data_IF_971219912807
#
_entry.id   IF_971219912807
#
_cell.length_a   1.000
_cell.length_b   1.000
_cell.length_c   1.000
_cell.angle_alpha   90.00
_cell.angle_beta   90.00
_cell.angle_gamma   90.00
#
_symmetry.space_group_name_H-M   'P 1'
#
loop_
_entity.id
_entity.type
_entity.pdbx_description
1 polymer ?
#
# COMPACT_ATOMS: atom_id res chain seq x y z
N UNK A 1 -61.22 -25.82 28.01
CA UNK A 1 -60.41 -26.62 28.60
C UNK A 1 -58.97 -26.63 28.33
N UNK A 2 -58.52 -26.18 27.95
CA UNK A 2 -57.17 -26.38 27.15
C UNK A 2 -56.24 -27.41 27.97
N UNK A 3 -55.45 -28.90 27.30
CA UNK A 3 -55.14 -30.11 27.67
C UNK A 3 -53.74 -29.91 27.60
N UNK A 4 -53.01 -29.54 28.81
CA UNK A 4 -51.52 -29.57 28.83
C UNK A 4 -50.98 -30.82 28.61
N UNK A 5 -49.96 -30.53 27.58
CA UNK A 5 -49.08 -31.49 26.91
C UNK A 5 -48.10 -31.62 27.89
N UNK A 6 -48.00 -32.79 28.57
CA UNK A 6 -46.11 -32.65 29.31
C UNK A 6 -45.20 -33.88 28.34
N UNK A 7 -44.40 -33.51 28.22
CA UNK A 7 -43.42 -34.03 27.66
C UNK A 7 -42.65 -34.90 28.55
N UNK A 8 -42.95 -36.49 28.01
CA UNK A 8 -41.75 -37.51 28.28
C UNK A 8 -40.45 -37.53 27.61
N UNK A 9 -39.79 -37.65 28.70
CA UNK A 9 -38.04 -37.81 28.26
C UNK A 9 -37.89 -39.15 28.21
N UNK A 10 -37.37 -39.94 27.35
CA UNK A 10 -36.87 -41.27 27.51
C UNK A 10 -35.22 -40.89 27.27
N UNK A 11 -34.68 -41.81 28.64
CA UNK A 11 -33.11 -42.15 28.40
C UNK A 11 -33.03 -43.26 28.01
N UNK A 12 -31.43 -43.81 27.63
CA UNK A 12 -31.38 -44.66 26.49
C UNK A 12 -31.38 -44.32 25.22
N UNK A 13 -29.83 -44.59 24.65
CA UNK A 13 -28.95 -45.83 24.66
C UNK A 13 -27.87 -45.13 24.75
N UNK A 14 -26.43 -45.46 25.29
CA UNK A 14 -25.09 -45.59 25.55
C UNK A 14 -24.31 -47.06 24.56
N UNK A 15 -24.23 -46.45 23.54
CA UNK A 15 -23.05 -47.33 22.48
C UNK A 15 -22.13 -46.97 21.79
N UNK A 16 -21.06 -46.79 22.71
CA UNK A 16 -20.01 -47.69 22.21
C UNK A 16 -19.19 -47.56 21.01
N UNK A 17 -17.81 -47.17 20.91
CA UNK A 17 -16.79 -46.43 20.63
C UNK A 17 -16.40 -47.37 19.72
N UNK A 18 -15.83 -47.23 18.18
CA UNK A 18 -15.00 -48.27 17.80
C UNK A 18 -14.01 -47.01 16.55
N UNK A 19 -13.03 -47.03 16.99
CA UNK A 19 -12.02 -45.87 16.40
C UNK A 19 -11.20 -47.32 15.48
N UNK A 20 -11.43 -46.68 13.88
CA UNK A 20 -10.20 -47.52 13.11
C UNK A 20 -10.56 -46.90 11.74
N UNK A 21 -9.09 -47.21 11.25
CA UNK A 21 -8.40 -46.18 10.17
C UNK A 21 -7.95 -44.92 10.08
N UNK A 22 -6.60 -44.99 11.03
CA UNK A 22 -5.38 -44.57 10.72
C UNK A 22 -4.89 -44.76 9.28
N UNK A 23 -4.89 -43.77 8.05
CA UNK A 23 -3.52 -44.54 7.31
C UNK A 23 -2.30 -44.15 8.13
N UNK A 24 -1.67 -44.38 8.20
CA UNK A 24 0.50 -44.51 7.85
C UNK A 24 0.36 -44.36 6.49
N UNK A 25 1.12 -42.81 5.95
CA UNK A 25 1.96 -42.72 5.09
C UNK A 25 3.15 -42.42 5.44
N UNK A 26 4.13 -42.89 5.76
CA UNK A 26 5.71 -43.33 5.62
C UNK A 26 5.90 -42.94 4.33
N UNK A 27 6.87 -41.98 3.79
CA UNK A 27 7.53 -41.87 2.97
C UNK A 27 8.42 -40.82 3.06
N UNK A 28 9.43 -41.76 3.45
CA UNK A 28 11.07 -40.97 3.48
C UNK A 28 11.72 -41.03 2.25
N UNK A 29 12.47 -39.92 1.40
CA UNK A 29 13.38 -39.64 0.78
C UNK A 29 14.66 -38.72 1.65
N UNK A 30 15.66 -40.35 2.04
CA UNK A 30 16.87 -39.38 2.13
C UNK A 30 17.59 -39.84 0.96
N UNK A 31 18.93 -39.12 1.00
CA UNK A 31 19.67 -38.64 -0.33
C UNK A 31 19.63 -37.24 -0.90
N UNK A 32 20.26 -36.41 -1.56
CA UNK A 32 21.67 -36.18 -1.07
C UNK A 32 22.43 -35.17 -0.78
N UNK A 33 23.74 -35.49 -0.06
CA UNK A 33 24.61 -34.24 0.14
C UNK A 33 25.56 -34.35 -1.15
N UNK A 34 26.12 -33.44 -1.75
CA UNK A 34 27.08 -33.32 -3.16
C UNK A 34 27.52 -31.73 -2.68
N UNK A 35 28.16 -31.40 -1.54
CA UNK A 35 29.66 -30.75 -1.30
C UNK A 35 30.42 -31.23 -2.75
N UNK A 36 30.96 -30.41 -3.22
CA UNK A 36 32.18 -29.59 -2.70
C UNK A 36 33.10 -29.07 -4.95
N UNK A 37 33.83 -27.96 -4.44
CA UNK A 37 33.67 -26.74 -5.39
C UNK A 37 34.83 -27.47 -6.66
N UNK A 38 35.17 -26.75 -7.92
CA UNK A 38 36.17 -26.84 -8.64
C UNK A 38 37.20 -26.29 -8.78
N UNK A 39 38.06 -26.33 -7.89
CA UNK A 39 39.23 -25.66 -8.41
C UNK A 39 40.47 -26.16 -9.54
N UNK A 40 40.61 -25.73 -10.34
CA UNK A 40 41.30 -25.95 -11.93
C UNK A 40 41.78 -25.25 -12.88
N UNK A 41 42.80 -23.81 -12.65
CA UNK A 41 44.00 -24.17 -12.87
C UNK A 41 44.73 -23.60 -14.36
N UNK A 42 45.61 -22.82 -14.29
CA UNK A 42 46.54 -22.35 -14.96
C UNK A 42 46.60 -21.49 -16.39
N UNK A 43 47.28 -20.69 -16.04
CA UNK A 43 48.75 -20.36 -16.38
C UNK A 43 48.47 -19.17 -17.64
N UNK A 44 48.90 -18.39 -17.93
CA UNK A 44 50.87 -17.64 -17.59
C UNK A 44 50.63 -16.03 -17.64
N UNK A 45 51.90 -15.44 -16.86
CA UNK A 45 53.56 -15.44 -17.26
C UNK A 45 53.91 -14.88 -18.60
N UNK A 46 54.10 -13.42 -18.54
CA UNK A 46 54.74 -12.41 -19.10
C UNK A 46 55.07 -10.97 -18.67
N UNK A 47 55.72 -10.12 -17.49
CA UNK A 47 57.08 -9.60 -18.11
C UNK A 47 57.36 -9.41 -18.88
N UNK A 48 57.78 -8.00 -18.73
CA UNK A 48 58.26 -7.08 -18.44
C UNK A 48 58.87 -5.38 -18.94
N UNK A 49 58.97 -4.76 -18.04
CA UNK A 49 59.70 -3.67 -18.59
C UNK A 49 60.26 -3.58 -19.79
N UNK A 50 60.45 -1.87 -20.09
CA UNK A 50 61.22 -0.87 -19.52
C UNK A 50 60.78 0.48 -20.36
N UNK A 51 61.42 1.28 -19.85
CA UNK A 51 62.17 2.77 -20.59
C UNK A 51 61.23 4.38 -20.69
N UNK A 52 61.60 4.77 -19.76
CA UNK A 52 61.32 6.38 -19.89
C UNK A 52 62.22 7.10 -20.78
N UNK A 53 61.60 7.98 -21.53
CA UNK A 53 62.53 9.06 -21.32
C UNK A 53 61.68 10.42 -22.64
N UNK A 54 61.27 11.15 -22.48
CA UNK A 54 60.95 12.55 -22.95
C UNK A 54 60.54 13.19 -24.11
N UNK A 55 59.84 13.50 -24.29
CA UNK A 55 59.75 14.86 -25.33
C UNK A 55 58.38 15.28 -25.92
N UNK A 56 58.27 16.72 -25.50
CA UNK A 56 57.65 17.12 -26.33
C UNK A 56 55.94 17.54 -26.77
N UNK A 57 55.65 18.34 -26.07
CA UNK A 57 54.76 19.74 -26.04
C UNK A 57 53.77 19.75 -27.04
N UNK A 58 52.04 19.42 -26.85
CA UNK A 58 51.54 20.44 -27.06
C UNK A 58 50.51 20.22 -26.12
N UNK A 59 50.11 22.25 -26.14
CA UNK A 59 49.45 23.13 -24.94
C UNK A 59 47.43 22.36 -25.53
N UNK A 60 47.06 21.36 -25.18
CA UNK A 60 45.65 21.21 -25.33
C UNK A 60 45.12 22.28 -23.74
N UNK A 61 44.12 23.19 -24.26
CA UNK A 61 43.31 24.29 -23.77
C UNK A 61 42.08 23.40 -22.73
N UNK A 62 42.45 23.79 -21.17
CA UNK A 62 41.12 23.18 -20.48
C UNK A 62 40.22 23.79 -20.85
N UNK A 63 38.99 23.60 -21.54
CA UNK A 63 37.47 24.15 -21.32
C UNK A 63 37.24 23.28 -20.44
N UNK A 64 36.63 24.25 -19.42
CA UNK A 64 35.34 23.53 -18.34
C UNK A 64 34.57 23.09 -18.73
N UNK A 65 34.65 21.93 -18.94
CA UNK A 65 32.78 21.30 -19.03
C UNK A 65 31.86 22.02 -18.77
N UNK A 66 30.60 22.62 -19.21
CA UNK A 66 30.03 23.28 -18.60
C UNK A 66 29.22 21.92 -18.27
N UNK A 67 29.16 21.63 -16.81
CA UNK A 67 27.41 21.09 -16.61
C UNK A 67 26.10 21.58 -16.94
N UNK A 68 26.02 21.43 -17.81
CA UNK A 68 24.37 21.89 -18.70
C UNK A 68 23.49 20.79 -17.99
N UNK A 69 23.31 21.19 -16.73
CA UNK A 69 22.06 20.10 -16.03
C UNK A 69 21.07 20.70 -15.10
N UNK A 70 20.79 21.80 -14.87
CA UNK A 70 20.22 22.64 -13.86
C UNK A 70 19.14 23.77 -14.22
N UNK A 71 18.56 23.18 -15.67
CA UNK A 71 17.29 24.05 -15.94
C UNK A 71 15.76 23.17 -15.49
N UNK A 72 15.32 23.62 -14.60
CA UNK A 72 14.26 23.63 -13.98
C UNK A 72 14.00 23.60 -12.44
N UNK A 73 14.64 24.30 -11.54
CA UNK A 73 14.14 24.47 -10.48
C UNK A 73 13.08 25.82 -10.14
N UNK A 74 11.84 25.51 -10.32
CA UNK A 74 10.90 26.60 -10.24
C UNK A 74 10.49 25.74 -8.46
N UNK A 75 10.82 27.40 -7.46
CA UNK A 75 10.30 27.06 -6.32
C UNK A 75 8.79 26.45 -5.78
N UNK A 76 8.46 25.17 -5.42
CA UNK A 76 7.29 25.42 -4.95
C UNK A 76 6.51 26.29 -4.03
N UNK A 77 5.26 26.66 -4.60
CA UNK A 77 4.93 27.87 -3.82
C UNK A 77 4.80 27.70 -2.41
N UNK A 78 4.70 28.68 -1.69
CA UNK A 78 5.09 28.72 -0.11
C UNK A 78 3.06 29.07 0.26
N UNK A 79 2.63 27.40 0.83
CA UNK A 79 1.45 27.16 0.93
C UNK A 79 1.30 27.32 2.60
N UNK A 80 1.15 28.89 2.97
CA UNK A 80 0.40 28.81 4.24
C UNK A 80 0.25 30.49 4.87
N UNK A 81 -0.80 30.62 5.65
CA UNK A 81 -0.98 32.10 6.08
C UNK A 81 -1.13 31.76 8.02
N UNK A 82 -0.80 32.54 8.86
CA UNK A 82 -1.16 32.52 10.02
C UNK A 82 -2.41 33.10 10.16
N UNK A 83 -2.58 32.51 11.27
CA UNK A 83 -4.40 32.90 12.41
C UNK A 83 -5.38 31.41 11.94
N UNK A 84 -6.39 32.15 12.75
CA UNK A 84 -8.04 31.38 12.61
C UNK A 84 -8.47 31.36 11.63
N UNK A 85 -8.18 32.50 10.66
CA UNK A 85 -9.05 32.69 9.70
C UNK A 85 -8.17 32.03 8.75
N UNK A 86 -6.58 31.46 8.23
CA UNK A 86 -6.10 30.93 7.40
C UNK A 86 -6.07 29.45 7.68
N UNK A 87 -6.69 28.88 8.80
CA UNK A 87 -6.80 27.55 9.63
C UNK A 87 -8.05 27.15 9.06
N UNK A 88 -9.17 28.18 8.94
CA UNK A 88 -10.41 27.89 8.31
C UNK A 88 -10.25 27.94 6.88
N UNK A 89 -9.28 28.54 6.17
CA UNK A 89 -9.32 28.69 4.83
C UNK A 89 -8.15 27.11 4.48
N UNK A 90 -7.81 26.90 4.62
CA UNK A 90 -6.86 25.53 5.06
C UNK A 90 -7.46 24.29 5.60
N UNK A 91 -9.08 24.27 6.08
CA UNK A 91 -10.56 23.26 6.44
C UNK A 91 -10.57 23.60 5.08
N UNK A 92 -11.01 24.49 4.70
CA UNK A 92 -12.22 24.42 3.86
C UNK A 92 -11.49 24.83 2.33
N UNK A 93 -10.45 24.82 2.21
CA UNK A 93 -9.33 25.07 0.96
C UNK A 93 -9.05 23.35 0.79
N UNK A 94 -9.76 22.66 0.13
CA UNK A 94 -9.28 21.20 -0.72
C UNK A 94 -7.59 21.84 -1.08
N UNK A 95 -6.75 21.91 -0.01
CA UNK A 95 -5.44 21.94 -0.83
C UNK A 95 -5.50 20.32 -1.76
N UNK A 96 -4.93 20.43 -3.13
CA UNK A 96 -4.59 19.78 -4.05
C UNK A 96 -4.14 18.21 -3.02
N UNK A 97 -4.00 18.08 -2.01
CA UNK A 97 -3.88 16.97 -1.52
C UNK A 97 -5.15 15.97 -1.32
N UNK A 98 -5.55 14.84 -1.90
CA UNK A 98 -6.82 14.24 -1.33
C UNK A 98 -7.10 13.73 -0.34
N UNK A 99 -8.29 14.05 -0.15
CA UNK A 99 -8.90 13.17 1.98
C UNK A 99 -8.50 12.02 1.44
N UNK A 100 -7.93 11.66 3.04
CA UNK A 100 -7.75 10.19 2.89
C UNK A 100 -8.36 9.51 3.86
N UNK A 101 -9.47 8.21 3.72
CA UNK A 101 -9.77 7.29 4.35
C UNK A 101 -8.57 6.46 5.38
N UNK A 102 -9.02 6.57 6.40
CA UNK A 102 -8.06 5.47 7.68
C UNK A 102 -8.90 4.92 8.22
N UNK A 103 -9.34 3.52 7.93
CA UNK A 103 -9.70 2.57 9.19
C UNK A 103 -9.77 2.53 10.53
N UNK A 104 -10.47 3.14 11.35
CA UNK A 104 -10.75 2.97 12.69
C UNK A 104 -10.90 1.36 13.45
N UNK A 105 -10.79 1.51 14.62
CA UNK A 105 -11.13 0.35 15.66
C UNK A 105 -12.59 -0.07 15.24
N UNK A 106 -13.47 1.12 15.11
CA UNK A 106 -14.56 1.00 14.65
C UNK A 106 -14.86 0.73 13.80
N UNK A 107 -15.82 -0.14 12.98
CA UNK A 107 -16.67 -1.02 11.69
C UNK A 107 -17.20 1.08 11.01
N UNK A 108 -16.59 1.04 9.73
CA UNK A 108 -17.16 2.09 8.73
C UNK A 108 -17.51 1.46 7.62
N UNK A 109 -18.51 1.75 7.20
CA UNK A 109 -19.11 1.22 6.25
C UNK A 109 -18.14 1.97 4.59
N UNK A 110 -18.09 1.43 3.73
CA UNK A 110 -16.94 2.27 2.48
C UNK A 110 -17.93 1.48 1.47
N UNK A 111 -18.34 2.09 -0.12
CA UNK A 111 -18.11 2.30 -1.43
C UNK A 111 -17.20 1.93 -2.06
N UNK A 112 -16.78 1.15 -2.86
CA UNK A 112 -15.60 1.26 -3.99
C UNK A 112 -16.09 1.72 -5.01
N UNK A 113 -15.31 3.01 -5.47
CA UNK A 113 -16.14 3.66 -7.00
C UNK A 113 -15.43 2.71 -7.86
N UNK A 114 -13.98 2.20 -8.12
CA UNK A 114 -13.42 1.72 -8.95
C UNK A 114 -13.50 0.59 -8.95
N UNK A 115 -13.32 -1.09 -9.57
CA UNK A 115 -13.03 -2.41 -9.59
C UNK A 115 -11.98 -2.61 -9.18
N UNK A 116 -10.90 -1.64 -10.05
CA UNK A 116 -9.29 -1.70 -9.87
C UNK A 116 -8.88 -1.26 -9.09
N UNK A 117 -7.39 -0.91 -8.66
CA UNK A 117 -6.68 0.79 -8.25
C UNK A 117 -6.66 1.39 -8.87
N UNK A 118 -7.02 2.90 -8.58
CA UNK A 118 -6.73 3.99 -9.88
C UNK A 118 -4.92 4.46 -9.78
N UNK A 119 -4.36 3.89 -8.66
CA UNK A 119 -3.19 4.00 -8.19
C UNK A 119 -2.15 3.18 -7.63
N UNK A 120 -1.40 2.78 -8.17
CA UNK A 120 -0.16 2.25 -7.68
C UNK A 120 1.15 2.15 -7.78
N UNK A 121 2.43 2.79 -6.26
CA UNK A 121 3.27 3.33 -6.25
C UNK A 121 4.47 2.52 -5.41
N UNK A 122 5.65 2.95 -5.14
CA UNK A 122 6.43 2.40 -3.97
C UNK A 122 6.55 4.29 -3.44
N UNK A 123 6.69 3.64 -2.04
CA UNK A 123 6.82 4.27 -0.90
C UNK A 123 7.72 3.93 0.19
N UNK A 124 9.20 5.24 0.09
CA UNK A 124 10.02 5.00 1.57
C UNK A 124 9.24 5.53 2.71
N UNK A 125 9.61 5.33 4.08
CA UNK A 125 9.19 5.53 4.88
C UNK A 125 10.85 5.75 5.58
N UNK A 126 11.30 7.36 5.69
CA UNK A 126 11.86 7.75 6.55
C UNK A 126 11.76 8.07 7.61
N UNK A 127 12.57 8.08 9.08
CA UNK A 127 12.63 8.15 10.24
C UNK A 127 13.18 9.92 10.22
N UNK A 128 12.76 10.54 9.87
CA UNK A 128 13.06 11.98 10.45
C UNK A 128 12.21 13.39 10.68
N UNK A 129 12.66 14.48 10.85
CA UNK A 129 11.88 15.65 11.59
C UNK A 129 10.62 16.09 9.98
N UNK A 130 9.91 16.26 10.29
CA UNK A 130 9.23 16.60 9.23
C UNK A 130 8.30 15.67 8.45
N UNK A 131 8.18 15.71 6.90
CA UNK A 131 7.78 14.98 5.92
C UNK A 131 8.54 13.77 6.05
N UNK A 132 7.93 12.56 6.17
CA UNK A 132 8.68 11.28 6.65
C UNK A 132 8.47 10.09 5.09
N UNK A 133 7.41 10.48 4.60
CA UNK A 133 7.18 9.78 3.39
C UNK A 133 7.69 10.44 1.96
N UNK A 134 7.95 9.44 0.96
CA UNK A 134 8.64 10.09 -0.12
C UNK A 134 8.42 8.94 -1.07
N UNK A 135 7.79 9.16 -2.33
CA UNK A 135 7.29 8.28 -3.77
C UNK A 135 9.12 7.80 -4.07
N UNK A 136 8.81 6.77 -4.19
CA UNK A 136 9.96 6.27 -4.58
C UNK A 136 10.36 6.24 -6.14
N UNK A 137 11.46 6.72 -7.07
CA UNK A 137 11.51 6.90 -8.43
C UNK A 137 11.97 5.68 -9.10
N UNK A 138 11.54 4.20 -8.37
CA UNK A 138 12.15 3.28 -8.94
C UNK A 138 13.41 3.06 -9.44
N UNK A 139 13.74 3.42 -10.42
CA UNK A 139 15.26 3.24 -11.00
C UNK A 139 16.22 4.66 -11.25
N UNK A 140 17.04 4.11 -10.42
CA UNK A 140 18.02 5.04 -10.05
C UNK A 140 17.65 6.18 -8.85
N UNK A 141 16.49 5.42 -7.78
CA UNK A 141 16.27 6.53 -6.80
C UNK A 141 17.37 5.96 -5.28
N UNK A 142 17.83 7.44 -5.35
CA UNK A 142 18.77 7.76 -4.43
C UNK A 142 18.47 7.18 -2.96
N UNK A 143 17.86 7.14 -2.17
CA UNK A 143 16.70 6.34 -1.14
C UNK A 143 17.82 4.79 -1.39
N UNK A 144 16.90 4.45 -2.38
CA UNK A 144 17.26 2.61 -2.71
C UNK A 144 18.72 2.59 -2.67
N UNK A 145 19.53 3.30 -3.93
CA UNK A 145 20.69 2.67 -4.27
C UNK A 145 21.52 3.72 -3.75
N UNK A 146 21.90 4.78 -2.98
CA UNK A 146 22.79 5.24 -1.67
C UNK A 146 22.54 5.02 -0.27
N UNK A 147 21.06 4.85 -0.30
CA UNK A 147 20.61 4.63 1.40
C UNK A 147 20.65 3.33 2.14
N UNK A 148 20.37 2.14 0.97
CA UNK A 148 19.71 1.16 0.84
C UNK A 148 18.53 1.11 1.52
N UNK A 149 17.62 1.89 1.37
CA UNK A 149 15.82 1.79 2.29
C UNK A 149 15.38 0.83 1.03
N UNK A 150 14.46 -0.21 2.09
CA UNK A 150 13.52 -0.57 0.83
C UNK A 150 12.20 -0.26 0.87
N UNK A 151 11.83 0.44 -0.27
CA UNK A 151 10.57 1.25 -0.51
C UNK A 151 9.51 0.25 -0.03
N UNK A 152 7.89 0.26 0.12
CA UNK A 152 6.72 -0.48 0.40
C UNK A 152 5.86 0.04 -0.60
N UNK A 153 5.41 -0.44 -1.42
CA UNK A 153 3.91 -0.63 -2.10
C UNK A 153 2.62 -0.13 -1.45
N UNK A 154 2.60 0.76 -1.93
CA UNK A 154 1.55 1.48 -1.95
C UNK A 154 0.07 1.57 -2.86
N UNK A 155 -1.22 0.93 -2.40
CA UNK A 155 -2.28 1.18 -3.69
C UNK A 155 -3.30 1.69 -2.78
N UNK A 156 -3.68 2.83 -4.31
CA UNK A 156 -5.26 3.28 -3.79
C UNK A 156 -6.27 3.43 -4.68
N UNK A 157 -7.22 3.38 -3.97
CA UNK A 157 -8.90 3.33 -4.48
C UNK A 157 -9.56 4.65 -3.80
N UNK A 158 -10.49 4.81 -4.98
CA UNK A 158 -11.64 5.89 -4.79
C UNK A 158 -12.88 4.99 -4.00
N UNK A 159 -13.08 5.79 -2.57
CA UNK A 159 -14.23 5.09 -2.18
C UNK A 159 -14.92 6.38 -1.50
N UNK A 160 -15.97 5.81 -1.08
CA UNK A 160 -16.87 6.27 -0.59
C UNK A 160 -17.14 6.14 0.43
N UNK A 161 -17.03 6.67 2.17
CA UNK A 161 -16.51 6.69 3.51
C UNK A 161 -18.07 7.44 4.09
N UNK A 162 -18.81 6.61 4.52
CA UNK A 162 -19.74 6.87 5.43
C UNK A 162 -20.22 6.70 6.88
N UNK A 163 -18.44 7.08 7.56
CA UNK A 163 -18.17 7.81 8.68
C UNK A 163 -19.61 8.43 9.47
N UNK A 164 -20.23 9.69 8.15
CA UNK A 164 -21.01 10.05 8.58
C UNK A 164 -22.27 9.61 7.42
N UNK A 165 -23.40 9.25 8.09
CA UNK A 165 -24.24 8.55 6.89
C UNK A 165 -24.97 9.57 6.09
N UNK A 166 -25.11 10.99 7.45
CA UNK A 166 -26.05 11.73 6.53
C UNK A 166 -25.23 12.26 5.19
N UNK A 167 -23.79 12.58 5.30
CA UNK A 167 -22.99 13.14 4.50
C UNK A 167 -22.00 12.68 4.02
N UNK A 168 -22.02 11.57 3.13
CA UNK A 168 -21.35 10.72 2.66
C UNK A 168 -20.02 10.95 1.66
N UNK A 169 -18.85 10.86 2.40
CA UNK A 169 -17.50 11.49 1.31
C UNK A 169 -16.68 10.69 0.21
N UNK A 170 -16.20 10.90 -0.64
CA UNK A 170 -15.06 10.96 -1.47
C UNK A 170 -14.32 10.61 -0.73
N UNK A 171 -13.09 9.94 -1.06
CA UNK A 171 -12.09 9.30 -0.18
C UNK A 171 -10.82 8.99 -1.21
N UNK A 172 -9.53 9.59 -0.81
CA UNK A 172 -8.38 7.73 -1.48
C UNK A 172 -8.12 6.88 0.14
N UNK A 173 -8.68 5.84 -0.36
CA UNK A 173 -7.99 4.80 0.60
C UNK A 173 -6.87 3.85 -0.15
N UNK A 174 -5.60 4.82 0.85
CA UNK A 174 -4.09 4.64 0.83
C UNK A 174 -3.98 3.20 1.47
N UNK A 175 -3.77 1.86 0.73
CA UNK A 175 -3.42 0.76 1.76
C UNK A 175 -2.31 0.29 0.70
N UNK A 176 -1.23 -0.67 2.09
CA UNK A 176 -0.42 -1.64 1.76
C UNK A 176 -0.77 -2.88 1.44
N UNK A 177 0.23 -3.70 0.52
CA UNK A 177 -0.13 -5.03 -0.08
C UNK A 177 -0.93 -6.03 0.43
N UNK A 178 -1.02 -6.39 2.04
CA UNK A 178 -1.63 -6.98 2.29
C UNK A 178 -3.45 -6.47 2.30
N UNK A 179 -3.40 -6.00 2.67
CA UNK A 179 -5.27 -5.28 2.31
C UNK A 179 -5.53 -5.20 0.79
N UNK A 180 -4.73 -4.83 -0.03
CA UNK A 180 -4.81 -5.36 -1.62
C UNK A 180 -4.96 -6.53 -1.84
N UNK A 181 -3.97 -7.31 -1.44
CA UNK A 181 -4.71 -8.88 -1.82
C UNK A 181 -5.46 -9.41 -1.12
N UNK A 182 -6.08 -8.98 -0.20
CA UNK A 182 -8.06 -9.24 0.58
C UNK A 182 -8.68 -9.00 -0.38
N UNK A 183 -8.46 -7.55 -1.18
CA UNK A 183 -9.10 -6.64 -1.98
C UNK A 183 -9.38 -7.59 -3.53
N UNK A 184 -8.15 -7.98 -4.01
CA UNK A 184 -8.29 -8.75 -4.91
C UNK A 184 -9.05 -9.96 -5.29
N UNK A 185 -8.56 -10.58 -3.80
CA UNK A 185 -9.72 -11.94 -3.78
C UNK A 185 -11.03 -11.44 -4.01
N UNK A 186 -11.70 -10.50 -3.04
CA UNK A 186 -13.16 -10.21 -3.14
C UNK A 186 -13.23 -10.25 -5.03
N UNK A 187 -12.39 -9.57 -5.24
CA UNK A 187 -13.00 -9.14 -6.87
C UNK A 187 -12.57 -10.02 -7.97
N UNK A 188 -12.17 -11.07 -7.38
CA UNK A 188 -12.03 -12.65 -8.28
C UNK A 188 -13.25 -13.54 -7.60
N UNK A 189 -14.01 -12.98 -6.00
CA UNK A 189 -14.74 -14.13 -5.61
C UNK A 189 -16.19 -13.58 -6.84
N UNK A 190 -16.93 -14.80 -7.25
CA UNK A 190 -18.21 -14.46 -8.15
C UNK A 190 -19.34 -13.56 -7.37
N UNK A 191 -19.13 -14.01 -5.88
CA UNK A 191 -20.22 -13.14 -5.01
C UNK A 191 -19.88 -11.86 -4.70
N UNK A 192 -18.59 -11.31 -5.12
CA UNK A 192 -18.11 -10.20 -4.54
C UNK A 192 -17.61 -9.23 -5.40
N UNK A 193 -17.23 -10.19 -6.98
CA UNK A 193 -16.95 -9.42 -8.41
C UNK A 193 -17.84 -8.88 -8.95
N UNK A 194 -18.21 -7.54 -9.84
CA UNK A 194 -16.48 -6.77 -9.35
C UNK A 194 -16.64 -5.77 -7.75
N UNK A 195 -15.99 -5.44 -7.13
CA UNK A 195 -16.14 -4.78 -6.35
C UNK A 195 -16.40 -3.67 -5.66
N UNK A 196 -16.68 -2.66 -6.94
CA UNK A 196 -17.54 -1.91 -6.49
C UNK A 196 -19.13 -1.82 -7.13
N UNK A 197 -19.70 -2.87 -7.64
CA UNK A 197 -21.25 -3.25 -7.50
C UNK A 197 -21.66 -2.26 -6.80
N UNK A 198 -23.13 -1.46 -7.38
CA UNK A 198 -23.99 -0.48 -6.70
C UNK A 198 -24.50 -1.09 -5.68
N UNK A 199 -25.03 -2.94 -5.27
CA UNK A 199 -25.58 -3.23 -4.33
C UNK A 199 -24.28 -3.82 -3.08
N UNK A 200 -23.18 -3.51 -4.02
CA UNK A 200 -22.13 -3.99 -2.57
C UNK A 200 -21.55 -3.12 -1.63
N UNK A 201 -21.48 -3.14 -0.49
CA UNK A 201 -20.60 -2.38 0.51
C UNK A 201 -19.56 -3.16 0.93
N UNK A 202 -18.98 -2.52 2.31
CA UNK A 202 -17.47 -3.13 2.37
C UNK A 202 -17.78 -2.30 4.08
N UNK A 203 -17.82 -3.01 5.55
CA UNK A 203 -17.39 -2.92 6.23
C UNK A 203 -16.14 -2.98 6.27
N UNK A 204 -15.45 -1.86 7.12
CA UNK A 204 -14.10 -1.90 7.02
C UNK A 204 -13.99 -1.74 9.01
N UNK A 205 -12.74 -2.11 9.67
CA UNK A 205 -12.15 -1.92 10.69
C UNK A 205 -10.39 -2.45 10.44
N UNK A 206 -10.09 -1.46 11.48
CA UNK A 206 -8.33 -2.00 11.89
C UNK A 206 -8.45 -2.07 13.47
N UNK A 207 -7.65 -3.72 13.76
CA UNK A 207 -7.49 -3.52 15.03
C UNK A 207 -5.48 -3.86 14.96
N UNK A 208 -5.17 -2.86 15.85
CA UNK A 208 -3.89 -2.92 16.58
C UNK A 208 -3.65 -3.86 17.77
N UNK A 209 -2.55 -5.09 17.63
CA UNK A 209 -2.71 -5.67 18.93
C UNK A 209 -0.91 -6.25 18.75
N UNK A 210 -0.04 -5.59 19.79
CA UNK A 210 1.34 -6.11 20.18
C UNK A 210 1.91 -5.85 18.75
N UNK A 211 1.69 -4.23 18.26
CA UNK A 211 2.49 -3.72 17.37
C UNK A 211 1.85 -4.41 15.83
N UNK A 212 0.77 -5.02 15.78
CA UNK A 212 0.89 -5.87 14.58
C UNK A 212 -0.89 -4.94 14.15
N UNK A 213 -0.83 -5.08 13.05
CA UNK A 213 -2.41 -4.13 12.49
C UNK A 213 -2.97 -5.52 11.52
N UNK A 214 -4.12 -5.39 12.06
CA UNK A 214 -4.88 -6.80 11.50
C UNK A 214 -6.16 -5.44 10.85
N UNK A 215 -6.57 -5.99 9.21
CA UNK A 215 -7.61 -5.17 9.01
C UNK A 215 -8.89 -6.20 8.77
N UNK A 216 -10.00 -6.14 8.90
CA UNK A 216 -11.30 -6.74 8.96
C UNK A 216 -11.99 -6.07 7.66
N UNK A 217 -12.26 -6.74 6.46
CA UNK A 217 -12.89 -6.18 5.51
C UNK A 217 -14.08 -7.12 5.60
N UNK A 218 -15.49 -6.70 5.60
CA UNK A 218 -16.45 -7.70 5.47
C UNK A 218 -17.29 -7.26 3.79
N UNK A 219 -17.74 -7.64 3.08
CA UNK A 219 -18.38 -7.21 2.07
C UNK A 219 -20.40 -7.39 3.03
N UNK A 220 -21.25 -6.34 3.00
CA UNK A 220 -22.05 -5.90 3.32
C UNK A 220 -22.95 -5.44 2.26
N UNK A 221 -24.21 -6.12 2.15
CA UNK A 221 -25.34 -6.10 1.01
C UNK A 221 -26.42 -4.38 1.33
N UNK A 222 -26.33 -4.33 0.16
CA UNK A 222 -27.23 -2.74 0.54
C UNK A 222 -28.59 -3.43 0.93
N UNK A 223 -29.10 -4.47 1.24
CA UNK A 223 -30.28 -4.60 2.11
C UNK A 223 -30.62 -4.96 3.30
N UNK A 224 -29.03 -4.67 4.00
CA UNK A 224 -28.52 -5.06 5.54
C UNK A 224 -28.03 -3.32 5.82
N UNK A 225 -27.76 -2.66 4.84
CA UNK A 225 -27.47 -1.28 5.48
C UNK A 225 -28.01 -0.64 6.41
N UNK A 226 -30.01 -0.88 5.92
CA UNK A 226 -30.62 0.33 7.03
C UNK A 226 -30.84 -0.36 7.94
N UNK A 227 -30.68 -1.75 7.68
CA UNK A 227 -31.01 -2.49 9.18
C UNK A 227 -29.90 -2.67 10.21
N UNK A 228 -28.85 -2.99 9.57
CA UNK A 228 -27.98 -3.05 10.68
C UNK A 228 -26.95 -1.78 11.34
N UNK A 229 -26.90 -0.78 9.74
CA UNK A 229 -25.80 0.44 10.26
C UNK A 229 -26.81 1.91 10.06
N UNK A 230 -27.83 1.72 9.73
CA UNK A 230 -28.61 3.21 9.57
C UNK A 230 -28.43 3.67 8.67
N UNK A 231 -27.91 3.65 7.59
CA UNK A 231 -27.60 3.98 6.03
C UNK A 231 -28.37 3.53 5.16
N UNK A 232 -28.51 5.01 4.27
CA UNK A 232 -29.19 5.03 3.19
C UNK A 232 -28.33 4.36 2.21
N UNK A 233 -28.45 3.53 1.15
CA UNK A 233 -28.00 3.39 -0.15
C UNK A 233 -27.84 4.20 -0.99
N UNK A 234 -26.86 4.13 -1.79
CA UNK A 234 -26.20 5.69 -2.81
C UNK A 234 -27.19 5.08 -4.22
N UNK A 235 -28.18 6.24 -4.15
CA UNK A 235 -28.63 6.47 -5.81
C UNK A 235 -27.65 6.29 -6.68
N UNK A 236 -28.51 6.15 -8.12
CA UNK A 236 -27.49 6.38 -9.16
C UNK A 236 -27.24 7.58 -9.38
N UNK A 237 -28.17 8.80 -8.90
CA UNK A 237 -27.08 10.25 -9.05
C UNK A 237 -26.39 10.78 -8.19
N UNK A 238 -26.21 9.73 -7.13
CA UNK A 238 -25.21 10.30 -6.44
C UNK A 238 -23.77 9.09 -6.53
N UNK A 239 -23.44 8.19 -7.12
CA UNK A 239 -22.81 7.24 -7.73
C UNK A 239 -22.43 8.27 -8.70
N UNK A 240 -22.78 8.84 -9.95
CA UNK A 240 -22.56 9.47 -10.84
C UNK A 240 -21.83 11.09 -10.73
N UNK A 241 -22.15 11.50 -9.18
CA UNK A 241 -21.67 12.82 -8.85
C UNK A 241 -20.14 12.20 -8.18
N UNK A 242 -20.47 11.25 -7.80
CA UNK A 242 -18.71 11.02 -7.01
C UNK A 242 -18.21 10.27 -8.03
N UNK A 243 -18.09 9.75 -9.07
CA UNK A 243 -17.77 9.33 -9.82
C UNK A 243 -16.87 10.58 -10.71
N UNK A 244 -17.45 11.61 -11.21
CA UNK A 244 -17.17 12.39 -11.52
C UNK A 244 -16.13 13.57 -10.39
N UNK A 245 -15.81 13.14 -9.34
CA UNK A 245 -15.06 13.65 -8.34
C UNK A 245 -13.78 12.63 -7.58
N UNK A 246 -13.56 11.44 -8.66
CA UNK A 246 -12.94 10.55 -8.39
C UNK A 246 -11.42 11.05 -8.91
N UNK A 247 -10.69 10.59 -8.03
CA UNK A 247 -9.16 10.42 -7.81
C UNK A 247 -8.29 9.62 -8.98
N UNK A 248 -7.31 10.56 -9.34
CA UNK A 248 -6.49 10.31 -10.98
C UNK A 248 -5.26 10.11 -9.87
N UNK A 249 -4.35 9.34 -10.76
CA UNK A 249 -3.09 9.80 -10.48
C UNK A 249 -2.21 10.96 -10.18
N UNK A 250 -2.83 12.02 -10.67
CA UNK A 250 -2.72 13.61 -10.58
C UNK A 250 -2.12 13.51 -9.26
N UNK A 251 -3.23 12.47 -7.98
CA UNK A 251 -2.40 12.71 -6.56
C UNK A 251 -0.83 12.88 -6.05
N UNK A 252 -0.65 12.07 -6.73
CA UNK A 252 0.94 11.41 -6.84
C UNK A 252 1.92 12.50 -6.92
N UNK A 253 2.28 12.69 -5.60
CA UNK A 253 3.41 14.15 -5.15
C UNK A 253 4.64 13.21 -5.48
N UNK A 254 5.61 13.49 -6.75
CA UNK A 254 6.67 13.04 -7.14
C UNK A 254 7.91 14.05 -6.50
N UNK A 255 8.94 13.17 -5.34
CA UNK A 255 9.85 14.55 -4.90
C UNK A 255 10.66 14.73 -5.95
N UNK A 256 12.04 15.46 -6.20
CA UNK A 256 12.75 15.70 -6.97
C UNK A 256 14.15 14.60 -6.36
N UNK A 257 14.93 14.51 -7.53
CA UNK A 257 15.51 13.14 -7.38
C UNK A 257 17.09 14.16 -6.04
N UNK A 258 17.30 14.95 -6.96
CA UNK A 258 18.16 16.52 -5.62
C UNK A 258 17.57 16.38 -4.38
N UNK A 259 16.54 16.42 -4.08
CA UNK A 259 15.71 16.54 -2.34
C UNK A 259 16.03 15.02 -2.12
N UNK A 260 16.07 13.83 -2.86
CA UNK A 260 15.73 12.81 -2.30
C UNK A 260 17.77 12.56 -2.11
N UNK A 261 18.67 12.87 -2.36
CA UNK A 261 19.84 13.26 -1.70
C UNK A 261 20.49 13.79 -0.98
N UNK A 262 19.59 15.02 -0.83
CA UNK A 262 19.82 15.90 0.19
C UNK A 262 19.38 14.81 1.46
N UNK A 263 18.44 14.70 0.95
CA UNK A 263 17.55 13.26 2.59
C UNK A 263 18.48 12.31 2.63
N UNK A 264 19.29 11.07 1.98
CA UNK A 264 20.46 10.44 1.82
C UNK A 264 20.97 11.19 2.90
N UNK A 265 22.19 12.42 2.61
CA UNK A 265 23.27 12.99 2.98
C UNK A 265 22.63 13.63 4.45
N UNK A 266 21.20 13.65 4.88
CA UNK A 266 20.85 13.73 6.14
C UNK A 266 20.94 12.72 7.01
N UNK A 267 20.10 11.56 6.51
CA UNK A 267 20.47 9.85 7.06
C UNK A 267 21.54 8.88 7.35
N UNK A 268 22.87 9.39 6.44
CA UNK A 268 24.40 9.06 6.33
C UNK A 268 25.03 9.89 7.24
N UNK A 269 24.19 11.01 7.56
CA UNK A 269 25.70 11.89 8.73
C UNK A 269 24.93 12.11 10.37
N UNK A 270 23.88 11.48 10.42
CA UNK A 270 22.96 11.36 11.88
C UNK A 270 23.60 9.86 12.24
#
# INVERSE_FOLDING_TARGET
MPRTLTRRRTARDTEAYSPADEPEEEHGYADEEDEAPTRGSRRGARQSLNTEEAGTSSRRSRRPSRDEDDEDDEPAPKVGGKGWGSYEKTKQASSGFPDNFKATGESVIVHFLDDEPFLVFLQHWIERKGKKSFTCLESKCPLCDDAGDKPSQQVCFNVVDFTDPEDPQIKVWQVGPMVADILKNYAKDKKTSPINRDDLYFSVRKETKNNKTTYYITPVKERDLLDDWDIEPLEDEDLEEFDSKAYDEGILQVTRRSELKDIVREILND
#
